data_IF_543667331860
#
_entry.id   IF_543667331860
#
_cell.length_a   1.000
_cell.length_b   1.000
_cell.length_c   1.000
_cell.angle_alpha   90.00
_cell.angle_beta   90.00
_cell.angle_gamma   90.00
#
_symmetry.space_group_name_H-M   'P 1'
#
loop_
_entity.id
_entity.type
_entity.pdbx_description
1 polymer ?
#
# COMPACT_ATOMS: atom_id res chain seq x y z
N UNK A 1 19.53 28.16 -83.20
CA UNK A 1 21.07 28.12 -82.49
C UNK A 1 21.18 28.75 -80.95
N UNK A 2 21.58 27.86 -79.93
CA UNK A 2 22.29 27.91 -79.03
C UNK A 2 21.75 29.50 -77.80
N UNK A 3 21.43 28.97 -77.30
CA UNK A 3 21.40 29.22 -75.86
C UNK A 3 22.13 29.81 -74.99
N UNK A 4 21.83 30.61 -74.00
CA UNK A 4 22.50 30.46 -72.58
C UNK A 4 21.94 31.24 -71.51
N UNK A 5 21.66 30.78 -70.32
CA UNK A 5 21.57 30.95 -68.88
C UNK A 5 20.39 31.76 -68.23
N UNK A 6 19.69 30.92 -67.89
CA UNK A 6 18.42 31.71 -66.88
C UNK A 6 19.27 30.72 -65.61
N UNK A 7 19.68 31.80 -64.50
CA UNK A 7 19.89 30.79 -63.20
C UNK A 7 18.79 30.56 -62.30
N UNK A 8 18.53 29.08 -61.83
CA UNK A 8 17.56 28.98 -60.74
C UNK A 8 18.26 28.95 -59.32
N UNK A 9 18.49 29.81 -58.95
CA UNK A 9 17.92 30.09 -57.37
C UNK A 9 16.87 29.75 -56.75
N UNK A 10 17.20 27.99 -56.14
CA UNK A 10 15.86 27.63 -55.56
C UNK A 10 16.37 28.01 -53.78
N UNK A 11 14.94 28.74 -53.63
CA UNK A 11 14.88 29.37 -52.46
C UNK A 11 14.21 28.29 -51.19
N UNK A 12 15.41 27.81 -50.63
CA UNK A 12 14.62 26.90 -49.60
C UNK A 12 13.98 27.97 -48.79
N UNK A 13 12.82 27.99 -48.48
CA UNK A 13 12.30 29.03 -47.06
C UNK A 13 12.59 28.13 -45.81
N UNK A 14 13.75 28.34 -45.07
CA UNK A 14 13.48 27.65 -43.72
C UNK A 14 12.43 28.10 -42.61
N UNK A 15 11.46 27.51 -42.89
CA UNK A 15 10.25 27.45 -41.32
C UNK A 15 10.72 27.70 -39.87
N UNK A 16 11.54 27.98 -39.63
CA UNK A 16 11.50 28.29 -37.85
C UNK A 16 10.55 28.39 -37.47
N UNK A 17 9.81 27.14 -36.40
CA UNK A 17 9.10 27.46 -35.71
C UNK A 17 9.27 27.50 -34.47
N UNK A 18 9.95 28.62 -34.00
CA UNK A 18 9.89 29.00 -32.54
C UNK A 18 8.29 28.64 -31.89
N UNK A 19 8.57 27.97 -31.78
CA UNK A 19 7.78 27.89 -30.19
C UNK A 19 7.73 28.97 -28.84
N UNK A 20 6.57 30.07 -30.02
CA UNK A 20 6.55 31.32 -28.61
C UNK A 20 5.40 30.65 -27.92
N UNK A 21 5.75 31.31 -26.90
CA UNK A 21 4.69 30.73 -25.51
C UNK A 21 3.68 31.85 -25.91
N UNK A 22 2.50 32.05 -25.59
CA UNK A 22 0.86 32.40 -25.99
C UNK A 22 1.11 33.80 -24.83
N UNK A 23 0.60 34.94 -25.20
CA UNK A 23 0.39 35.36 -24.44
C UNK A 23 -0.57 35.75 -23.05
N UNK A 24 -0.19 36.42 -21.85
CA UNK A 24 -0.90 36.17 -21.08
C UNK A 24 -2.34 36.97 -20.85
N UNK A 25 -3.13 36.57 -20.87
CA UNK A 25 -4.58 37.12 -20.56
C UNK A 25 -5.03 37.96 -19.57
N UNK A 26 -4.62 37.84 -18.40
CA UNK A 26 -4.94 39.05 -17.56
C UNK A 26 -3.65 39.05 -16.67
N UNK A 27 -3.24 40.18 -15.72
CA UNK A 27 -2.25 39.96 -14.61
C UNK A 27 -2.04 38.98 -13.69
N UNK A 28 -3.21 37.85 -13.49
CA UNK A 28 -3.22 36.71 -13.06
C UNK A 28 -3.07 35.66 -13.62
N UNK A 29 -3.30 35.55 -15.12
CA UNK A 29 -2.53 34.31 -15.90
C UNK A 29 -1.23 34.21 -16.25
N UNK A 30 -0.45 33.25 -14.93
CA UNK A 30 0.62 32.88 -14.63
C UNK A 30 1.20 31.49 -14.88
N UNK A 31 2.21 31.44 -15.62
CA UNK A 31 2.30 29.88 -14.86
C UNK A 31 2.54 29.32 -13.80
N UNK A 32 2.93 30.24 -12.76
CA UNK A 32 2.71 29.21 -11.42
C UNK A 32 1.13 28.90 -10.61
N UNK A 33 0.24 30.29 -11.43
CA UNK A 33 -0.98 30.26 -10.73
C UNK A 33 -1.81 29.11 -11.64
N UNK A 34 -1.58 28.98 -13.04
CA UNK A 34 -2.04 27.15 -13.47
C UNK A 34 -2.05 26.37 -13.18
N UNK A 35 -0.38 26.24 -12.63
CA UNK A 35 0.35 25.14 -11.88
C UNK A 35 -0.42 24.81 -10.46
N UNK A 36 -0.62 25.44 -9.91
CA UNK A 36 -1.10 25.60 -8.40
C UNK A 36 -2.75 25.03 -8.51
N UNK A 37 -3.21 25.70 -9.55
CA UNK A 37 -4.72 25.21 -9.84
C UNK A 37 -4.94 24.02 -10.20
N UNK A 38 -3.74 23.52 -11.36
CA UNK A 38 -3.66 21.98 -11.86
C UNK A 38 -3.37 21.19 -10.58
N UNK A 39 -2.64 21.17 -9.35
CA UNK A 39 -2.14 20.43 -8.52
C UNK A 39 -3.08 20.74 -7.61
N UNK A 40 -4.12 21.18 -7.23
CA UNK A 40 -5.08 21.14 -6.69
C UNK A 40 -6.54 20.31 -7.54
N UNK A 41 -6.67 20.36 -8.65
CA UNK A 41 -7.24 19.46 -9.34
C UNK A 41 -6.98 18.50 -9.33
N UNK A 42 -5.33 17.71 -9.04
CA UNK A 42 -4.77 16.64 -8.77
C UNK A 42 -5.34 16.35 -7.42
N UNK A 43 -5.35 17.22 -6.19
CA UNK A 43 -5.36 16.43 -5.42
C UNK A 43 -7.04 16.27 -5.11
N UNK A 44 -7.99 16.59 -6.09
CA UNK A 44 -9.54 16.46 -6.27
C UNK A 44 -9.70 14.91 -7.18
N UNK A 45 -8.66 14.68 -7.65
CA UNK A 45 -8.59 13.51 -8.90
C UNK A 45 -9.26 13.88 -10.15
N UNK A 46 -9.12 15.18 -10.37
CA UNK A 46 -10.00 15.92 -11.66
C UNK A 46 -8.65 15.78 -12.66
N UNK A 47 -8.23 14.57 -12.92
CA UNK A 47 -6.98 14.52 -13.90
C UNK A 47 -7.18 15.34 -15.58
N UNK A 48 -8.42 15.49 -16.13
CA UNK A 48 -8.54 16.30 -16.86
C UNK A 48 -8.34 17.89 -16.70
N UNK A 49 -8.99 18.10 -15.93
CA UNK A 49 -9.11 19.53 -15.68
C UNK A 49 -7.42 20.25 -15.03
N UNK A 50 -7.08 18.85 -14.76
CA UNK A 50 -5.16 19.31 -13.94
C UNK A 50 -4.90 19.46 -15.51
N UNK A 51 -4.70 18.14 -16.46
CA UNK A 51 -3.92 18.73 -17.76
C UNK A 51 -4.32 20.25 -18.29
N UNK A 52 -5.47 20.52 -18.61
CA UNK A 52 -6.01 21.73 -18.92
C UNK A 52 -5.14 22.88 -18.24
N UNK A 53 -5.48 23.02 -17.04
CA UNK A 53 -4.56 23.95 -16.42
C UNK A 53 -2.43 23.82 -16.59
N UNK A 54 -2.37 22.75 -16.45
CA UNK A 54 -0.79 22.43 -16.42
C UNK A 54 -0.30 22.96 -18.09
N UNK A 55 -1.49 22.22 -18.84
CA UNK A 55 -1.06 23.05 -20.15
C UNK A 55 -1.14 24.26 -20.60
N UNK A 56 -1.98 25.11 -19.99
CA UNK A 56 -1.85 26.45 -20.14
C UNK A 56 -0.84 26.92 -19.26
N UNK A 57 -0.52 26.59 -18.14
CA UNK A 57 1.06 26.59 -17.96
C UNK A 57 2.46 26.37 -18.75
N UNK A 58 2.43 25.84 -19.37
CA UNK A 58 3.50 25.48 -20.07
C UNK A 58 3.62 26.55 -21.40
N UNK A 59 2.07 26.57 -22.23
CA UNK A 59 2.05 27.79 -23.49
C UNK A 59 2.11 29.09 -22.90
N UNK A 60 1.96 29.49 -21.50
CA UNK A 60 2.42 31.16 -20.56
C UNK A 60 3.76 30.50 -20.77
N UNK A 61 4.74 30.12 -20.34
CA UNK A 61 6.13 29.89 -20.22
C UNK A 61 6.60 28.68 -20.84
N UNK A 62 7.10 28.24 -21.73
CA UNK A 62 7.97 26.86 -22.39
C UNK A 62 9.06 26.75 -21.36
N UNK A 63 9.68 27.33 -20.51
CA UNK A 63 10.85 27.49 -19.94
C UNK A 63 10.60 27.07 -18.43
N UNK A 64 8.86 27.24 -17.98
CA UNK A 64 8.66 26.89 -16.68
C UNK A 64 8.50 25.11 -16.39
N UNK A 65 9.02 24.78 -15.97
CA UNK A 65 9.73 23.12 -15.90
C UNK A 65 8.77 22.72 -15.18
N UNK A 66 8.25 23.05 -13.73
CA UNK A 66 7.32 22.51 -13.29
C UNK A 66 5.66 22.46 -13.35
N UNK A 67 5.40 23.35 -14.68
CA UNK A 67 4.38 22.86 -15.74
C UNK A 67 4.24 21.83 -16.43
N UNK A 68 5.53 20.96 -17.04
CA UNK A 68 5.95 19.90 -17.47
C UNK A 68 5.86 18.91 -16.44
N UNK A 69 5.96 19.08 -15.39
CA UNK A 69 6.12 17.91 -14.21
C UNK A 69 4.45 17.87 -13.74
N UNK A 70 3.71 18.82 -13.79
CA UNK A 70 2.42 18.85 -13.27
C UNK A 70 1.89 18.17 -14.75
N UNK A 71 1.98 18.02 -15.86
CA UNK A 71 1.59 17.17 -17.10
C UNK A 71 1.69 15.90 -16.90
N UNK A 72 3.06 15.22 -16.84
CA UNK A 72 3.47 14.20 -16.44
C UNK A 72 2.96 13.58 -15.15
N UNK A 73 2.87 14.15 -14.11
CA UNK A 73 2.19 13.53 -13.11
C UNK A 73 0.46 13.28 -13.38
N UNK A 74 -0.39 13.94 -13.91
CA UNK A 74 -1.45 14.00 -14.45
C UNK A 74 -1.39 12.64 -15.53
N UNK A 75 -1.05 12.46 -16.24
CA UNK A 75 -0.61 11.64 -17.13
C UNK A 75 -0.36 10.29 -16.53
N UNK A 76 0.74 10.15 -15.68
CA UNK A 76 1.27 8.81 -14.57
C UNK A 76 -0.75 8.36 -13.86
N UNK A 77 -1.25 9.25 -13.26
CA UNK A 77 -2.53 8.86 -12.63
C UNK A 77 -3.49 8.31 -13.59
N UNK A 78 -3.61 9.16 -14.61
CA UNK A 78 -4.19 8.60 -16.04
C UNK A 78 -3.73 7.00 -16.80
N UNK A 79 -2.60 6.53 -16.44
CA UNK A 79 -1.81 5.76 -16.62
C UNK A 79 -1.40 5.49 -18.52
N UNK A 80 -1.59 6.83 -18.76
CA UNK A 80 -0.32 7.26 -20.04
C UNK A 80 0.86 7.22 -19.69
N UNK A 81 1.49 6.35 -19.76
CA UNK A 81 2.58 5.78 -18.87
C UNK A 81 3.82 6.31 -20.28
N UNK A 82 3.72 6.82 -21.34
CA UNK A 82 4.18 6.84 -22.23
C UNK A 82 4.68 8.89 -22.47
N UNK A 83 3.04 9.63 -21.94
CA UNK A 83 3.13 10.69 -22.17
C UNK A 83 3.43 11.28 -20.24
N UNK A 84 3.64 10.26 -19.51
CA UNK A 84 4.35 10.71 -18.37
C UNK A 84 5.80 10.54 -18.22
N UNK A 85 6.34 9.40 -18.63
CA UNK A 85 8.01 9.66 -18.81
C UNK A 85 8.18 10.62 -19.79
N UNK A 86 7.54 11.08 -20.67
CA UNK A 86 8.16 12.19 -22.16
C UNK A 86 8.19 13.18 -21.08
N UNK A 87 6.77 13.72 -20.20
CA UNK A 87 7.16 14.79 -19.16
C UNK A 87 7.83 14.60 -18.26
N UNK A 88 7.91 13.36 -17.80
CA UNK A 88 9.14 13.29 -16.20
C UNK A 88 10.76 14.43 -16.99
N UNK A 89 10.83 13.28 -18.04
CA UNK A 89 12.27 14.10 -18.87
C UNK A 89 12.32 15.44 -18.92
N UNK A 90 11.20 15.74 -19.68
CA UNK A 90 11.09 17.38 -19.99
C UNK A 90 11.35 18.71 -18.49
N UNK A 91 10.62 18.06 -17.55
CA UNK A 91 10.63 18.56 -16.05
C UNK A 91 12.04 18.29 -15.93
N UNK A 92 12.45 17.73 -15.69
CA UNK A 92 13.80 17.08 -15.43
C UNK A 92 14.81 18.11 -15.90
N UNK A 93 14.63 17.95 -17.43
CA UNK A 93 15.77 18.67 -17.84
C UNK A 93 15.64 19.85 -17.69
N UNK A 94 14.75 20.46 -18.43
CA UNK A 94 14.02 22.69 -18.08
C UNK A 94 14.50 22.94 -16.80
N UNK A 95 14.61 21.90 -15.57
CA UNK A 95 14.49 21.91 -14.08
C UNK A 95 15.49 21.25 -13.72
N UNK A 96 16.77 21.07 -14.27
CA UNK A 96 18.10 20.52 -13.84
C UNK A 96 18.61 21.10 -12.70
N UNK A 97 18.47 22.59 -11.98
CA UNK A 97 19.33 23.20 -11.13
C UNK A 97 17.87 23.37 -10.19
N UNK A 98 16.93 23.31 -10.39
CA UNK A 98 15.30 23.69 -9.13
C UNK A 98 15.20 22.46 -8.55
N UNK A 99 15.09 21.98 -7.76
CA UNK A 99 15.09 20.98 -6.78
C UNK A 99 13.98 20.52 -6.40
N UNK A 100 12.49 21.60 -6.62
CA UNK A 100 11.45 21.04 -6.54
C UNK A 100 10.75 20.28 -7.84
N UNK A 101 11.50 20.77 -9.38
CA UNK A 101 11.24 20.40 -10.32
C UNK A 101 12.05 18.59 -10.50
N UNK A 102 13.12 18.23 -10.00
CA UNK A 102 13.73 17.07 -9.68
C UNK A 102 12.78 16.24 -9.00
N UNK A 103 12.39 16.58 -7.52
CA UNK A 103 11.25 15.95 -6.44
C UNK A 103 10.40 15.79 -7.51
N UNK A 104 9.78 16.43 -8.08
CA UNK A 104 8.12 16.16 -8.94
C UNK A 104 8.33 15.54 -10.17
N UNK A 105 9.36 15.45 -10.64
CA UNK A 105 10.05 14.41 -11.60
C UNK A 105 10.31 13.05 -11.29
N UNK A 106 10.72 12.96 -9.69
CA UNK A 106 10.35 11.45 -9.01
C UNK A 106 9.30 11.29 -8.65
N UNK A 107 8.80 12.15 -7.84
CA UNK A 107 7.27 11.73 -7.74
C UNK A 107 6.64 11.03 -8.69
N UNK A 108 6.63 11.38 -10.36
CA UNK A 108 5.80 11.09 -11.61
C UNK A 108 6.29 9.36 -11.61
N UNK A 109 8.13 9.21 -11.12
CA UNK A 109 8.07 7.94 -11.71
C UNK A 109 7.68 6.74 -10.37
N UNK A 110 7.42 7.44 -8.93
CA UNK A 110 6.88 6.54 -8.07
C UNK A 110 5.70 6.49 -8.12
N UNK A 111 4.10 7.72 -8.50
CA UNK A 111 3.04 7.48 -9.38
C UNK A 111 3.54 6.30 -10.12
N UNK A 112 3.73 5.56 -11.14
CA UNK A 112 4.22 4.76 -12.29
C UNK A 112 4.76 3.75 -11.64
N UNK A 113 5.03 3.46 -10.12
CA UNK A 113 5.40 2.33 -9.72
C UNK A 113 4.98 0.64 -10.00
N UNK A 114 3.80 0.68 -10.25
CA UNK A 114 3.07 -0.51 -10.71
C UNK A 114 3.03 -0.50 -12.59
N UNK A 115 3.64 -0.11 -13.13
CA UNK A 115 3.62 0.03 -14.54
C UNK A 115 5.09 0.52 -15.10
N UNK A 116 6.30 0.28 -14.24
CA UNK A 116 7.73 0.95 -14.68
C UNK A 116 8.48 0.08 -13.50
N UNK A 117 9.31 -1.16 -14.05
CA UNK A 117 10.14 -1.75 -13.57
C UNK A 117 10.84 -0.95 -12.92
N UNK A 118 11.63 0.01 -13.59
CA UNK A 118 12.64 0.88 -12.81
C UNK A 118 12.15 1.76 -11.88
N UNK A 119 11.20 1.97 -11.75
CA UNK A 119 10.39 3.35 -11.32
C UNK A 119 11.66 3.59 -9.47
N UNK A 120 12.06 2.96 -8.77
CA UNK A 120 12.57 2.94 -7.97
C UNK A 120 14.19 3.97 -8.43
N UNK A 121 14.82 3.11 -9.21
CA UNK A 121 16.03 3.61 -9.65
C UNK A 121 16.23 5.11 -10.28
N UNK A 122 14.93 5.32 -10.82
CA UNK A 122 14.73 6.40 -11.50
C UNK A 122 14.00 7.56 -11.03
N UNK A 123 13.53 7.46 -9.85
CA UNK A 123 13.14 8.70 -8.52
C UNK A 123 14.34 8.36 -8.07
N UNK A 124 15.13 7.44 -7.19
CA UNK A 124 16.17 7.92 -6.55
C UNK A 124 17.21 8.60 -7.06
N UNK A 125 17.76 8.44 -8.54
CA UNK A 125 18.91 8.88 -9.31
C UNK A 125 17.82 10.59 -9.16
N UNK A 126 16.93 11.11 -9.23
CA UNK A 126 16.52 12.54 -9.39
C UNK A 126 16.45 12.98 -8.51
N UNK A 127 15.80 12.25 -6.82
CA UNK A 127 15.94 13.11 -5.52
C UNK A 127 17.50 13.38 -4.88
N UNK A 128 18.32 12.21 -5.54
CA UNK A 128 19.73 12.32 -5.35
C UNK A 128 20.46 13.82 -5.62
N UNK A 129 19.68 13.86 -7.34
CA UNK A 129 20.41 15.37 -7.66
C UNK A 129 19.66 16.46 -7.37
N UNK A 130 18.51 16.51 -6.45
CA UNK A 130 17.68 17.33 -6.24
C UNK A 130 18.08 17.80 -5.00
N UNK A 131 18.72 16.35 -3.92
CA UNK A 131 19.43 16.80 -2.64
C UNK A 131 20.61 18.09 -2.90
N UNK A 132 21.95 17.31 -3.77
CA UNK A 132 22.88 17.89 -4.68
C UNK A 132 22.49 19.71 -4.20
N UNK A 133 21.20 20.00 -5.55
CA UNK A 133 21.40 21.48 -5.39
C UNK A 133 20.45 21.77 -4.14
N UNK A 134 19.74 21.08 -3.11
CA UNK A 134 19.36 21.75 -1.37
C UNK A 134 18.97 20.71 -0.89
N UNK A 135 20.41 20.26 -0.05
CA UNK A 135 20.44 19.32 1.14
C UNK A 135 19.22 19.10 1.60
N UNK A 136 18.85 20.11 2.25
CA UNK A 136 17.51 20.88 2.89
C UNK A 136 16.13 20.79 2.18
N UNK A 137 16.33 20.27 1.47
CA UNK A 137 14.97 20.44 0.42
C UNK A 137 13.77 19.31 0.99
N UNK A 138 12.43 19.99 1.68
CA UNK A 138 11.69 19.31 2.28
C UNK A 138 11.07 18.09 1.61
N UNK A 139 10.20 18.46 0.43
CA UNK A 139 10.13 17.48 -0.47
C UNK A 139 10.89 16.87 -0.92
N UNK A 140 12.30 16.83 -1.55
CA UNK A 140 12.77 15.99 -1.85
C UNK A 140 13.01 14.40 -0.99
N UNK A 141 12.77 14.91 0.61
CA UNK A 141 13.70 14.19 1.69
C UNK A 141 12.13 13.32 1.31
N UNK A 142 11.02 13.88 1.70
CA UNK A 142 9.44 13.47 1.85
C UNK A 142 9.54 12.30 0.61
N UNK A 143 9.57 12.44 -0.64
CA UNK A 143 9.73 11.78 -1.47
C UNK A 143 10.23 10.21 -1.84
N UNK A 144 11.38 10.62 -0.75
CA UNK A 144 12.46 9.65 -0.62
C UNK A 144 11.98 8.88 0.32
N UNK A 145 11.38 9.05 1.02
CA UNK A 145 10.52 8.29 2.07
C UNK A 145 9.43 7.79 1.74
N UNK A 146 8.57 8.19 0.61
CA UNK A 146 7.72 7.76 -0.21
C UNK A 146 8.75 6.25 -1.23
N UNK A 147 9.45 6.96 -1.49
CA UNK A 147 9.97 5.62 -2.35
C UNK A 147 10.50 4.76 -1.85
N UNK A 148 11.20 4.98 -0.58
CA UNK A 148 11.67 3.93 0.02
C UNK A 148 10.85 3.13 0.61
N UNK A 149 9.36 3.41 1.12
CA UNK A 149 7.90 2.72 1.23
C UNK A 149 7.77 1.84 0.57
N UNK A 150 7.20 2.55 -0.75
CA UNK A 150 6.96 1.87 -1.77
C UNK A 150 8.05 0.17 -2.24
N UNK A 151 9.04 0.21 -2.44
CA UNK A 151 10.68 -0.03 -2.48
C UNK A 151 10.44 -1.25 -1.45
N UNK A 152 9.80 -1.43 -0.54
CA UNK A 152 9.38 -2.04 0.48
C UNK A 152 11.11 -2.00 1.57
N UNK A 153 11.70 -0.68 1.86
CA UNK A 153 13.04 -0.36 2.37
C UNK A 153 12.25 0.38 3.62
N UNK A 154 11.42 -0.49 4.60
CA UNK A 154 10.90 0.37 5.64
C UNK A 154 11.45 1.18 6.85
N UNK A 155 12.57 1.05 6.73
CA UNK A 155 13.35 1.21 7.82
C UNK A 155 13.95 2.81 7.46
N UNK A 156 14.53 2.93 5.87
CA UNK A 156 14.91 3.80 4.91
C UNK A 156 14.01 4.71 5.18
N UNK A 157 12.59 4.61 4.89
CA UNK A 157 11.42 5.23 4.97
C UNK A 157 11.24 6.33 6.02
N UNK A 158 11.18 5.21 7.25
CA UNK A 158 11.21 5.87 8.56
C UNK A 158 12.18 6.69 9.06
N UNK A 159 13.12 6.57 8.91
CA UNK A 159 14.26 7.90 8.74
C UNK A 159 14.25 9.07 8.15
N UNK A 160 13.79 8.66 6.67
CA UNK A 160 13.35 10.38 5.84
C UNK A 160 11.87 10.48 6.10
N UNK A 161 11.22 9.88 6.61
CA UNK A 161 9.70 10.74 7.13
C UNK A 161 9.71 11.18 8.82
N UNK A 162 10.65 11.15 9.80
CA UNK A 162 11.49 11.31 10.71
C UNK A 162 11.79 12.64 10.79
N UNK A 163 12.90 12.95 9.34
CA UNK A 163 13.78 14.22 9.32
C UNK A 163 12.50 15.28 8.65
N UNK A 164 11.75 14.65 7.67
CA UNK A 164 10.88 15.34 7.63
C UNK A 164 9.97 16.19 8.62
N UNK A 165 9.69 15.30 9.57
CA UNK A 165 8.24 16.07 10.28
C UNK A 165 8.83 16.61 10.99
N UNK A 166 10.20 16.46 11.49
CA UNK A 166 11.11 17.45 12.26
C UNK A 166 11.45 18.90 11.94
N UNK A 167 11.20 18.93 10.49
CA UNK A 167 10.92 20.66 9.66
C UNK A 167 10.11 21.10 9.95
N UNK A 168 8.74 20.94 10.13
CA UNK A 168 7.52 21.15 10.70
C UNK A 168 7.18 22.11 9.54
N UNK A 169 7.36 21.72 8.33
CA UNK A 169 6.81 22.71 6.93
C UNK A 169 5.92 21.67 6.31
N UNK A 170 5.66 22.05 4.84
CA UNK A 170 4.23 21.80 3.92
C UNK A 170 4.05 20.34 3.88
N UNK A 171 5.20 19.49 4.22
CA UNK A 171 5.06 17.83 4.23
C UNK A 171 5.34 17.20 5.37
N UNK A 172 5.14 17.78 6.34
CA UNK A 172 5.34 17.56 7.98
C UNK A 172 4.30 16.25 8.30
N UNK A 173 2.58 17.05 7.81
CA UNK A 173 1.61 16.70 8.15
C UNK A 173 1.66 15.36 7.64
N UNK A 174 2.05 14.85 5.88
CA UNK A 174 1.87 14.38 5.30
C UNK A 174 2.57 12.80 5.78
N UNK A 175 3.81 13.20 5.98
CA UNK A 175 5.18 12.52 6.97
C UNK A 175 5.14 11.93 7.64
N UNK A 176 4.27 12.39 9.05
CA UNK A 176 3.48 11.86 10.41
C UNK A 176 2.85 10.42 10.46
N UNK A 177 2.34 10.64 9.09
CA UNK A 177 1.04 9.40 8.82
C UNK A 177 1.86 8.52 8.62
N UNK A 178 2.77 8.59 7.16
CA UNK A 178 3.65 7.70 6.85
C UNK A 178 4.60 7.12 8.01
N UNK A 179 5.38 7.95 8.99
CA UNK A 179 5.92 7.46 9.48
C UNK A 179 5.45 6.96 10.23
N UNK A 180 4.25 7.15 11.24
CA UNK A 180 3.83 5.97 12.09
C UNK A 180 3.74 4.53 11.50
N UNK A 181 3.04 4.48 9.81
CA UNK A 181 2.42 3.24 9.14
C UNK A 181 4.58 2.87 9.17
N UNK A 182 5.37 3.35 9.17
CA UNK A 182 6.86 3.02 8.46
C UNK A 182 7.33 2.00 10.09
N UNK A 183 6.69 2.78 11.01
CA UNK A 183 7.18 2.56 12.48
C UNK A 183 6.53 1.40 12.86
N UNK A 184 5.37 1.24 12.66
CA UNK A 184 4.47 -0.30 12.82
C UNK A 184 4.90 -1.12 11.67
N UNK A 185 5.28 -1.27 10.74
CA UNK A 185 5.80 -2.25 9.73
C UNK A 185 7.60 -2.66 10.14
N UNK A 186 8.48 -2.13 10.40
CA UNK A 186 9.24 -1.96 10.65
C UNK A 186 9.62 -2.74 12.41
N UNK A 187 8.48 -2.87 13.21
CA UNK A 187 7.86 -3.85 14.39
C UNK A 187 7.73 -4.69 13.92
N UNK A 188 6.57 -4.79 13.10
CA UNK A 188 6.25 -6.20 12.29
C UNK A 188 6.99 -6.74 11.67
N UNK A 189 7.93 -6.54 11.30
CA UNK A 189 8.96 -7.24 11.07
C UNK A 189 8.86 -8.17 9.67
N UNK A 190 7.94 -7.94 8.30
CA UNK A 190 7.64 -8.31 7.76
C UNK A 190 8.68 -9.84 7.11
N UNK A 191 8.95 -10.67 6.75
CA UNK A 191 9.47 -11.87 6.59
C UNK A 191 9.48 -12.48 5.10
N UNK A 192 8.43 -12.26 4.08
CA UNK A 192 7.61 -12.44 2.94
C UNK A 192 7.90 -11.09 2.17
N UNK A 193 7.69 -11.55 1.20
CA UNK A 193 7.54 -10.52 -0.37
C UNK A 193 5.63 -10.31 0.21
N UNK A 194 5.13 -10.93 0.56
CA UNK A 194 3.41 -11.24 0.41
C UNK A 194 3.30 -9.96 1.99
N UNK A 195 3.70 -10.61 3.19
CA UNK A 195 3.44 -9.57 3.74
C UNK A 195 3.99 -8.37 4.21
N UNK A 196 5.47 -7.80 3.33
CA UNK A 196 5.41 -6.82 2.98
C UNK A 196 4.56 -5.88 1.96
N UNK A 197 3.80 -6.81 0.85
CA UNK A 197 2.80 -5.89 0.08
C UNK A 197 1.33 -5.56 1.05
N UNK A 198 1.07 -7.04 1.97
CA UNK A 198 0.11 -6.50 2.46
C UNK A 198 0.23 -5.28 3.62
N UNK A 199 1.53 -5.28 4.18
CA UNK A 199 1.58 -4.18 5.36
C UNK A 199 1.39 -2.78 4.76
N UNK A 200 1.66 -2.51 3.46
CA UNK A 200 0.85 -0.91 2.83
C UNK A 200 -0.68 -0.76 2.57
N UNK A 201 -1.32 -1.91 3.24
CA UNK A 201 -2.72 -1.93 2.91
C UNK A 201 -3.66 -1.58 4.16
N UNK A 202 -4.78 -0.70 3.99
CA UNK A 202 -5.61 -0.08 4.92
C UNK A 202 -6.19 -0.97 4.98
N UNK A 203 -6.79 -1.73 4.47
CA UNK A 203 -7.55 -2.58 4.88
C UNK A 203 -7.16 -4.24 4.54
N UNK A 204 -7.30 -4.74 4.67
CA UNK A 204 -6.62 -6.53 4.55
C UNK A 204 -8.06 -7.12 4.01
N UNK A 205 -8.23 -8.63 3.54
CA UNK A 205 -9.66 -9.07 3.29
C UNK A 205 -9.12 -10.55 3.62
N UNK A 206 -10.14 -11.61 3.42
CA UNK A 206 -10.09 -12.70 4.12
C UNK A 206 -8.99 -13.60 2.88
N UNK A 207 -9.02 -13.73 1.87
CA UNK A 207 -7.41 -13.93 1.45
C UNK A 207 -5.95 -13.34 1.94
N UNK A 208 -5.87 -12.23 2.02
CA UNK A 208 -4.60 -11.34 2.19
C UNK A 208 -4.44 -12.44 3.70
N UNK A 209 -5.56 -12.51 4.93
CA UNK A 209 -5.33 -13.02 6.36
C UNK A 209 -5.01 -14.78 6.05
N UNK A 210 -5.69 -15.57 5.05
CA UNK A 210 -4.94 -17.03 4.69
C UNK A 210 -3.41 -16.60 3.99
N UNK A 211 -3.25 -15.95 3.26
CA UNK A 211 -1.57 -16.14 2.87
C UNK A 211 -0.63 -15.48 4.11
N UNK A 212 -1.17 -14.60 4.98
CA UNK A 212 -0.50 -13.70 6.00
C UNK A 212 -0.49 -15.00 6.47
N UNK A 213 -0.84 -15.58 7.28
CA UNK A 213 -0.74 -16.97 8.04
C UNK A 213 -0.10 -18.24 7.44
N UNK A 214 0.01 -17.97 6.12
CA UNK A 214 0.44 -19.50 5.78
C UNK A 214 2.07 -18.68 5.57
N UNK A 215 2.40 -17.42 5.16
CA UNK A 215 3.38 -17.17 4.87
C UNK A 215 4.36 -16.49 6.02
N UNK A 216 3.92 -16.05 6.58
CA UNK A 216 4.61 -15.29 7.62
C UNK A 216 4.19 -16.14 8.92
N UNK A 217 3.52 -17.09 9.19
CA UNK A 217 3.36 -17.68 10.61
C UNK A 217 4.12 -19.02 10.18
N UNK A 218 4.25 -19.71 8.81
CA UNK A 218 4.13 -20.77 8.03
C UNK A 218 3.95 -22.00 8.68
N UNK A 219 2.13 -21.60 8.97
CA UNK A 219 1.06 -22.70 9.13
C UNK A 219 1.20 -23.88 9.00
N UNK A 220 1.50 -24.07 7.54
CA UNK A 220 1.47 -25.66 6.89
C UNK A 220 3.17 -26.40 7.84
N UNK A 221 4.22 -25.42 8.32
CA UNK A 221 4.93 -26.18 8.68
C UNK A 221 4.67 -26.65 10.44
N UNK A 222 4.23 -25.41 10.84
CA UNK A 222 3.60 -25.91 11.82
C UNK A 222 2.57 -27.15 12.33
N UNK A 223 1.59 -27.37 11.47
CA UNK A 223 0.99 -28.56 11.64
C UNK A 223 1.19 -29.45 11.16
N UNK A 224 2.37 -29.59 9.83
CA UNK A 224 3.31 -30.94 9.29
C UNK A 224 4.41 -31.51 10.67
N UNK A 225 4.64 -30.46 11.99
CA UNK A 225 5.48 -31.20 13.05
C UNK A 225 4.88 -31.73 14.00
N UNK A 226 3.56 -31.62 14.29
CA UNK A 226 2.61 -32.25 14.55
C UNK A 226 2.33 -33.79 14.72
N UNK A 227 2.53 -34.47 15.86
CA UNK A 227 2.46 -35.89 15.57
C UNK A 227 0.63 -36.08 15.13
N UNK A 228 0.22 -37.06 13.96
CA UNK A 228 -0.73 -37.08 13.52
C UNK A 228 -1.68 -37.60 14.76
N UNK A 229 -2.19 -37.39 15.31
CA UNK A 229 -2.91 -38.22 16.49
C UNK A 229 -3.64 -39.41 15.63
N UNK A 230 -3.98 -40.38 15.93
CA UNK A 230 -4.95 -41.22 16.21
C UNK A 230 -5.93 -40.69 16.68
N UNK A 231 -7.05 -39.72 16.01
CA UNK A 231 -8.25 -39.40 16.65
C UNK A 231 -9.22 -40.73 16.72
N UNK A 232 -9.94 -40.91 17.94
CA UNK A 232 -11.00 -41.56 18.40
C UNK A 232 -11.17 -41.63 17.24
N UNK A 233 -12.17 -43.12 17.40
CA UNK A 233 -12.66 -43.63 16.13
C UNK A 233 -13.45 -42.42 15.00
N UNK A 234 -12.87 -42.07 13.98
CA UNK A 234 -13.56 -40.99 13.06
C UNK A 234 -14.83 -41.90 12.54
N UNK A 235 -15.78 -41.69 12.17
CA UNK A 235 -16.75 -41.99 11.76
C UNK A 235 -16.20 -41.74 9.91
N UNK A 236 -16.58 -42.84 9.00
CA UNK A 236 -16.29 -43.06 7.87
C UNK A 236 -16.65 -41.49 6.78
N UNK A 237 -17.77 -41.24 7.92
CA UNK A 237 -18.39 -40.21 6.64
C UNK A 237 -17.28 -38.12 7.70
N UNK A 238 -16.59 -38.62 9.02
CA UNK A 238 -15.92 -37.85 9.47
C UNK A 238 -14.37 -37.64 8.76
N UNK A 239 -13.59 -39.07 8.36
CA UNK A 239 -12.59 -39.29 7.64
C UNK A 239 -13.33 -38.97 6.20
N UNK A 240 -14.13 -39.13 5.60
CA UNK A 240 -14.36 -38.58 4.33
C UNK A 240 -14.17 -36.96 4.29
N UNK A 241 -14.63 -36.07 4.87
CA UNK A 241 -14.76 -35.02 5.16
C UNK A 241 -13.28 -34.14 5.22
N UNK A 242 -12.26 -34.79 6.36
CA UNK A 242 -10.89 -34.71 6.49
C UNK A 242 -10.43 -35.03 5.04
N UNK A 243 -10.87 -35.68 3.58
CA UNK A 243 -10.14 -36.55 3.11
C UNK A 243 -10.27 -36.07 1.72
N UNK A 244 -11.71 -35.14 1.72
CA UNK A 244 -11.84 -33.75 0.47
C UNK A 244 -12.52 -32.91 0.82
N UNK A 245 -11.74 -32.41 1.51
CA UNK A 245 -11.57 -30.67 1.67
C UNK A 245 -11.87 -29.93 0.10
N UNK A 246 -13.28 -30.01 -0.20
CA UNK A 246 -13.70 -29.21 -1.75
C UNK A 246 -13.54 -27.64 -1.02
N UNK A 247 -12.62 -27.39 -2.21
CA UNK A 247 -12.26 -25.55 -2.28
C UNK A 247 -13.55 -25.23 -2.55
N UNK A 248 -13.90 -24.24 -2.20
CA UNK A 248 -15.25 -23.51 -2.27
C UNK A 248 -15.36 -22.78 -3.18
N UNK A 249 -16.53 -22.78 -3.69
CA UNK A 249 -16.64 -22.78 -5.62
C UNK A 249 -16.36 -20.80 -5.83
N UNK A 250 -16.80 -19.96 -4.67
CA UNK A 250 -16.07 -18.86 -5.25
C UNK A 250 -14.77 -18.64 -4.92
N UNK A 251 -13.92 -19.49 -4.59
CA UNK A 251 -12.37 -19.28 -4.22
C UNK A 251 -11.66 -20.26 -5.54
N UNK A 252 -11.92 -20.91 -6.17
CA UNK A 252 -11.70 -21.66 -7.54
C UNK A 252 -11.53 -20.87 -8.43
N UNK A 253 -10.32 -20.97 -8.84
CA UNK A 253 -9.24 -19.59 -9.89
C UNK A 253 -9.06 -18.79 -9.13
N UNK A 254 -9.26 -18.20 -7.71
CA UNK A 254 -8.81 -17.12 -7.34
C UNK A 254 -7.23 -17.04 -7.18
N UNK A 255 -6.83 -16.17 -7.25
CA UNK A 255 -5.48 -16.03 -6.70
C UNK A 255 -4.75 -16.41 -5.53
N UNK A 256 -5.66 -16.79 -4.15
CA UNK A 256 -5.47 -16.99 -3.11
C UNK A 256 -6.23 -18.75 -2.76
N UNK A 257 -6.15 -19.37 -3.72
CA UNK A 257 -6.94 -20.44 -3.93
C UNK A 257 -6.31 -21.31 -2.79
N UNK A 258 -4.92 -21.63 -2.97
CA UNK A 258 -4.07 -22.54 -2.34
C UNK A 258 -3.98 -22.31 -0.68
N UNK A 259 -3.99 -21.05 -0.53
CA UNK A 259 -3.49 -21.13 0.66
C UNK A 259 -5.05 -21.05 1.56
N UNK A 260 -6.03 -20.47 1.08
CA UNK A 260 -7.70 -20.81 1.26
C UNK A 260 -7.64 -22.17 1.76
N UNK A 261 -7.39 -23.21 0.71
CA UNK A 261 -7.67 -24.39 0.66
C UNK A 261 -7.04 -24.44 2.16
N UNK A 262 -5.77 -24.40 2.51
CA UNK A 262 -4.79 -25.36 3.34
C UNK A 262 -5.45 -24.72 4.67
N UNK A 263 -5.91 -22.89 4.99
CA UNK A 263 -6.93 -22.56 6.34
C UNK A 263 -7.80 -23.43 6.78
N UNK A 264 -8.98 -23.98 5.42
CA UNK A 264 -9.92 -23.98 5.66
C UNK A 264 -9.33 -26.13 6.03
N UNK A 265 -8.49 -26.57 5.86
CA UNK A 265 -8.10 -27.56 5.97
C UNK A 265 -7.17 -27.83 7.45
N UNK A 266 -6.83 -26.74 7.73
CA UNK A 266 -6.20 -26.99 8.95
C UNK A 266 -7.52 -25.76 10.61
N UNK A 267 -8.48 -25.66 9.79
CA UNK A 267 -9.87 -25.10 10.60
C UNK A 267 -9.34 -24.15 11.17
N UNK A 268 -8.76 -23.09 10.74
CA UNK A 268 -8.48 -21.86 10.95
C UNK A 268 -9.11 -20.80 10.88
N UNK A 269 -9.48 -20.94 9.15
CA UNK A 269 -10.35 -20.01 8.76
C UNK A 269 -11.85 -21.26 8.28
N UNK A 270 -13.10 -21.07 8.35
CA UNK A 270 -13.81 -21.88 8.01
C UNK A 270 -14.85 -20.83 6.34
N UNK A 271 -15.65 -21.30 5.98
CA UNK A 271 -16.54 -20.77 4.83
C UNK A 271 -18.00 -20.47 5.72
N UNK A 272 -18.84 -19.49 5.07
CA UNK A 272 -19.70 -18.95 5.95
C UNK A 272 -20.70 -19.98 5.45
N UNK A 273 -21.80 -20.26 6.35
CA UNK A 273 -23.23 -20.80 6.46
C UNK A 273 -23.54 -21.81 4.84
N UNK A 274 -23.05 -20.92 4.01
CA UNK A 274 -23.63 -20.99 2.42
C UNK A 274 -22.83 -21.50 1.81
N UNK A 275 -21.37 -22.34 2.10
CA UNK A 275 -20.34 -22.93 1.48
C UNK A 275 -19.24 -21.97 0.86
N UNK A 276 -19.67 -20.14 1.26
CA UNK A 276 -18.54 -19.74 -0.03
C UNK A 276 -17.55 -19.48 1.74
N UNK A 277 -16.17 -19.23 0.68
CA UNK A 277 -15.15 -18.49 1.55
C UNK A 277 -15.07 -16.57 2.07
N UNK A 278 -15.55 -16.17 0.51
CA UNK A 278 -15.20 -14.39 -0.03
C UNK A 278 -14.37 -14.09 0.23
N UNK A 279 -13.18 -14.48 -0.12
CA UNK A 279 -11.74 -13.87 0.04
C UNK A 279 -11.48 -12.61 -0.41
N UNK A 280 -12.74 -11.52 -0.99
CA UNK A 280 -12.52 -10.46 -1.14
C UNK A 280 -13.23 -9.74 -0.23
N UNK A 281 -14.03 -9.78 0.41
CA UNK A 281 -14.12 -9.99 2.26
C UNK A 281 -13.06 -8.91 2.90
N UNK A 282 -13.43 -7.73 3.56
CA UNK A 282 -12.72 -6.92 4.10
C UNK A 282 -12.91 -8.12 5.83
N UNK A 283 -11.58 -7.98 6.33
CA UNK A 283 -11.50 -8.59 7.22
C UNK A 283 -11.48 -7.79 8.79
N UNK A 284 -12.70 -7.78 9.65
CA UNK A 284 -12.74 -6.84 11.40
C UNK A 284 -11.78 -7.41 12.11
N UNK A 285 -12.02 -6.61 13.37
CA UNK A 285 -10.91 -6.93 14.44
C UNK A 285 -11.64 -8.39 14.70
N UNK A 286 -13.24 -8.56 14.74
CA UNK A 286 -13.72 -9.57 16.07
C UNK A 286 -13.53 -10.61 14.99
N UNK A 287 -13.92 -10.56 13.23
CA UNK A 287 -13.03 -12.08 12.62
C UNK A 287 -12.09 -12.47 12.34
N UNK A 288 -11.14 -11.30 12.78
CA UNK A 288 -9.19 -11.82 12.81
C UNK A 288 -9.15 -12.47 14.00
N UNK A 289 -10.15 -11.85 15.05
CA UNK A 289 -9.58 -12.37 16.81
C UNK A 289 -9.93 -13.82 16.58
N UNK A 290 -11.41 -14.76 16.16
CA UNK A 290 -12.02 -15.82 15.89
C UNK A 290 -10.63 -16.28 15.16
N UNK A 291 -10.42 -15.53 14.16
CA UNK A 291 -9.32 -17.05 13.23
C UNK A 291 -7.58 -17.05 14.09
N UNK A 292 -6.85 -15.97 14.73
CA UNK A 292 -6.22 -16.36 15.63
C UNK A 292 -6.64 -17.34 17.16
N UNK A 293 -7.61 -17.33 17.65
CA UNK A 293 -8.31 -18.22 18.81
C UNK A 293 -8.21 -19.81 17.58
N UNK A 294 -9.16 -20.03 16.65
CA UNK A 294 -8.88 -20.95 16.02
C UNK A 294 -7.55 -21.99 16.18
N UNK A 295 -6.62 -20.81 15.46
CA UNK A 295 -5.22 -20.94 15.44
C UNK A 295 -4.53 -21.63 17.14
N UNK A 296 -4.86 -20.95 17.85
CA UNK A 296 -4.20 -20.99 19.25
C UNK A 296 -4.71 -22.20 19.54
N UNK A 297 -6.31 -23.02 19.39
CA UNK A 297 -6.77 -24.22 19.63
C UNK A 297 -5.92 -25.40 19.23
N UNK A 298 -5.94 -25.04 17.62
CA UNK A 298 -4.99 -26.19 16.88
C UNK A 298 -3.78 -26.47 16.96
N UNK A 299 -2.82 -25.26 17.69
CA UNK A 299 -1.73 -25.28 17.84
C UNK A 299 -0.83 -25.30 19.29
N UNK A 300 -1.94 -25.13 20.24
CA UNK A 300 -1.37 -25.95 21.25
C UNK A 300 -2.16 -27.14 21.82
N UNK A 301 -3.41 -27.52 20.84
CA UNK A 301 -4.08 -28.59 21.31
C UNK A 301 -4.83 -28.75 22.25
N UNK A 302 -5.36 -27.52 22.77
CA UNK A 302 -6.08 -26.86 23.85
C UNK A 302 -7.77 -26.28 23.35
N UNK A 303 -8.60 -27.35 23.39
CA UNK A 303 -10.13 -27.10 23.09
C UNK A 303 -10.53 -26.21 24.24
N UNK A 304 -10.37 -26.26 25.34
CA UNK A 304 -10.86 -25.24 26.45
C UNK A 304 -10.76 -24.07 26.45
N UNK A 305 -9.79 -23.76 25.27
CA UNK A 305 -9.61 -22.30 24.86
C UNK A 305 -11.26 -21.85 24.09
N UNK A 306 -11.63 -22.63 22.92
CA UNK A 306 -13.02 -22.14 22.92
C UNK A 306 -14.10 -21.62 23.52
N UNK A 307 -14.65 -22.28 24.56
CA UNK A 307 -15.33 -21.76 25.81
C UNK A 307 -14.46 -20.74 26.68
N UNK A 308 -13.30 -20.91 27.17
CA UNK A 308 -13.12 -20.42 28.32
C UNK A 308 -13.36 -18.93 28.66
N UNK A 309 -13.92 -17.93 28.02
CA UNK A 309 -14.35 -17.08 28.73
C UNK A 309 -16.51 -17.32 28.26
N UNK A 310 -16.78 -18.12 28.00
CA UNK A 310 -18.57 -18.30 27.95
C UNK A 310 -18.94 -18.07 29.22
N UNK A 311 -19.96 -17.45 29.27
CA UNK A 311 -20.99 -16.83 30.34
C UNK A 311 -20.04 -15.45 31.27
N UNK A 312 -18.93 -15.18 30.92
CA UNK A 312 -18.82 -14.52 31.83
C UNK A 312 -19.95 -13.18 31.91
N UNK A 313 -20.07 -12.62 33.33
CA UNK A 313 -21.14 -12.01 33.96
C UNK A 313 -21.05 -10.05 33.46
N UNK A 314 -19.59 -10.13 33.49
CA UNK A 314 -19.24 -8.68 33.10
C UNK A 314 -18.14 -9.22 32.00
N UNK A 315 -18.19 -7.67 30.97
CA UNK A 315 -17.59 -8.13 29.82
C UNK A 315 -16.64 -7.06 29.96
N UNK A 316 -14.99 -7.98 29.51
CA UNK A 316 -14.22 -6.98 29.47
C UNK A 316 -13.69 -5.64 28.62
N UNK A 317 -14.63 -5.31 27.48
CA UNK A 317 -14.68 -4.66 26.93
C UNK A 317 -15.94 -3.89 27.13
N UNK A 318 -15.92 -2.12 26.85
CA UNK A 318 -16.80 -1.00 26.81
C UNK A 318 -17.79 -1.62 25.72
N UNK A 319 -17.66 -1.59 24.59
CA UNK A 319 -18.25 -1.87 23.30
C UNK A 319 -18.58 -3.22 22.58
N UNK A 320 -18.58 -4.21 23.65
CA UNK A 320 -18.61 -5.30 23.57
C UNK A 320 -19.73 -6.41 24.39
N UNK A 321 -20.41 -6.36 24.43
CA UNK A 321 -21.33 -7.88 25.20
C UNK A 321 -20.91 -8.71 25.45
N UNK A 322 -20.78 -9.59 26.62
CA UNK A 322 -19.96 -10.60 26.62
C UNK A 322 -21.17 -12.03 25.98
N UNK A 323 -22.19 -11.62 25.49
CA UNK A 323 -22.97 -12.84 24.27
C UNK A 323 -22.57 -12.50 22.89
N UNK A 324 -21.32 -11.68 22.73
CA UNK A 324 -21.52 -11.34 21.46
C UNK A 324 -20.45 -12.68 20.86
N UNK A 325 -20.92 -12.95 19.65
CA UNK A 325 -20.33 -14.48 19.03
C UNK A 325 -18.64 -14.32 18.78
N UNK A 326 -17.93 -13.23 18.65
CA UNK A 326 -16.51 -13.32 19.20
C UNK A 326 -16.02 -13.01 20.18
N UNK A 327 -16.82 -12.62 21.48
CA UNK A 327 -16.49 -12.30 22.45
C UNK A 327 -15.41 -12.77 23.38
N UNK A 328 -15.33 -14.30 23.21
CA UNK A 328 -14.49 -15.44 23.51
C UNK A 328 -13.06 -15.09 22.70
N UNK A 329 -13.15 -15.02 21.45
CA UNK A 329 -11.72 -14.65 20.93
C UNK A 329 -10.91 -13.63 20.69
N UNK A 330 -11.85 -12.40 21.30
CA UNK A 330 -11.18 -11.05 21.76
C UNK A 330 -10.70 -11.14 23.51
N UNK A 331 -11.52 -11.69 24.03
CA UNK A 331 -11.24 -11.88 25.50
C UNK A 331 -9.71 -12.69 25.29
N UNK A 332 -10.11 -13.46 24.81
CA UNK A 332 -8.40 -14.86 24.62
C UNK A 332 -7.37 -14.13 24.29
N UNK A 333 -7.58 -13.21 23.09
CA UNK A 333 -6.33 -12.35 22.25
C UNK A 333 -6.11 -11.37 23.28
N UNK A 334 -6.88 -10.52 24.00
CA UNK A 334 -6.70 -9.07 24.82
C UNK A 334 -5.64 -10.02 26.21
N UNK A 335 -6.08 -10.99 26.50
CA UNK A 335 -5.48 -11.85 27.93
C UNK A 335 -4.11 -12.35 27.23
N UNK A 336 -4.15 -12.89 26.15
CA UNK A 336 -2.60 -13.18 25.66
C UNK A 336 -1.88 -11.96 25.13
N UNK A 337 -2.11 -10.97 25.09
CA UNK A 337 -1.54 -9.93 24.18
C UNK A 337 -1.20 -10.13 22.85
N UNK A 338 -2.04 -10.38 21.92
CA UNK A 338 -2.27 -10.81 20.57
C UNK A 338 -2.65 -9.61 20.48
N UNK A 339 -4.03 -9.35 20.76
CA UNK A 339 -5.07 -8.06 20.78
C UNK A 339 -5.15 -6.62 21.64
N UNK A 340 -5.03 -6.10 21.43
CA UNK A 340 -5.63 -4.98 22.81
C UNK A 340 -6.53 -3.99 22.26
N UNK A 341 -7.30 -3.97 23.26
CA UNK A 341 -8.30 -2.75 23.56
C UNK A 341 -7.48 -1.46 23.50
N UNK A 342 -8.80 -0.58 23.47
CA UNK A 342 -7.84 0.94 23.55
C UNK A 342 -7.63 1.05 25.02
N UNK A 343 -6.78 1.34 25.74
CA UNK A 343 -6.70 1.92 27.31
C UNK A 343 -7.07 2.87 27.71
N UNK A 344 -7.83 3.50 26.95
CA UNK A 344 -8.23 4.96 27.32
C UNK A 344 -9.88 4.46 27.43
N UNK A 345 -10.14 4.15 26.63
CA UNK A 345 -11.63 4.00 26.31
C UNK A 345 -12.42 2.82 26.69
N UNK A 346 -11.33 1.39 27.18
CA UNK A 346 -11.32 0.07 27.22
C UNK A 346 -12.82 -0.23 25.44
N UNK A 347 -12.83 0.32 24.58
CA UNK A 347 -13.13 -0.59 23.76
C UNK A 347 -12.50 -1.13 22.72
N UNK A 348 -12.99 -2.48 22.35
CA UNK A 348 -12.16 -3.18 21.42
C UNK A 348 -12.71 -2.89 19.99
N UNK A 349 -13.63 -2.22 19.68
CA UNK A 349 -13.98 -1.69 18.03
C UNK A 349 -13.84 -3.07 17.11
N UNK A 350 -14.64 -3.86 17.73
CA UNK A 350 -14.99 -5.25 16.96
C UNK A 350 -15.05 -5.08 15.31
N UNK A 351 -15.79 -4.41 14.85
CA UNK A 351 -15.80 -3.80 13.33
C UNK A 351 -15.32 -3.49 12.85
N UNK A 352 -13.99 -2.74 13.70
CA UNK A 352 -13.18 -2.15 13.25
C UNK A 352 -12.49 -2.78 12.43
N UNK A 353 -11.83 -2.19 10.92
CA UNK A 353 -11.04 -2.89 9.76
C UNK A 353 -9.60 -2.97 10.30
N UNK A 354 -8.87 -3.82 10.14
CA UNK A 354 -7.93 -4.69 10.45
C UNK A 354 -6.63 -3.68 9.14
N UNK A 355 -5.60 -2.85 9.31
CA UNK A 355 -4.68 -2.55 8.39
C UNK A 355 -3.75 -3.69 8.45
N UNK A 356 -2.98 -3.88 7.04
CA UNK A 356 -2.20 -5.03 7.06
C UNK A 356 -0.91 -4.74 7.86
N UNK A 357 -0.23 -3.71 8.25
CA UNK A 357 0.41 -3.47 9.26
C UNK A 357 0.16 -3.87 10.69
N UNK A 358 -1.07 -3.71 10.99
CA UNK A 358 -1.58 -4.41 12.29
C UNK A 358 -1.72 -5.73 12.21
N UNK A 359 -1.98 -6.30 11.12
CA UNK A 359 -2.11 -7.75 10.73
C UNK A 359 -0.97 -8.32 10.91
N UNK A 360 0.29 -7.91 10.94
CA UNK A 360 1.44 -8.26 10.66
C UNK A 360 1.59 -8.16 12.67
N UNK A 361 1.63 -7.29 13.08
CA UNK A 361 1.70 -7.09 14.43
C UNK A 361 0.73 -8.19 15.50
N UNK A 362 -0.08 -8.36 14.83
CA UNK A 362 -0.91 -9.65 16.13
C UNK A 362 -0.45 -11.10 15.16
N UNK A 363 0.46 -11.31 14.30
CA UNK A 363 1.04 -12.04 13.66
C UNK A 363 1.82 -12.25 14.90
N UNK A 364 2.53 -11.40 15.22
CA UNK A 364 4.12 -11.21 16.04
C UNK A 364 4.12 -11.82 17.53
N UNK A 365 2.42 -11.13 17.90
CA UNK A 365 2.20 -11.21 19.22
C UNK A 365 1.78 -12.69 19.38
N UNK A 366 0.88 -13.38 18.43
CA UNK A 366 0.64 -14.81 18.50
C UNK A 366 2.32 -15.82 18.31
N UNK A 367 2.75 -15.19 17.37
CA UNK A 367 4.04 -15.90 17.53
C UNK A 367 5.24 -16.26 19.09
N UNK A 368 4.82 -14.56 19.96
CA UNK A 368 5.24 -14.58 20.76
C UNK A 368 4.54 -15.26 21.94
N UNK A 369 3.48 -15.32 22.16
CA UNK A 369 2.09 -15.90 22.50
C UNK A 369 2.67 -17.65 22.41
N UNK A 370 2.65 -18.24 21.53
CA UNK A 370 3.31 -19.72 20.68
C UNK A 370 4.54 -20.21 21.30
N UNK A 371 5.72 -18.86 21.45
CA UNK A 371 7.30 -19.15 22.00
C UNK A 371 7.82 -19.93 20.94
N UNK A 372 7.17 -19.05 19.38
CA UNK A 372 7.91 -19.72 18.26
C UNK A 372 8.83 -18.68 18.30
N UNK A 373 10.24 -19.46 17.48
CA UNK A 373 11.20 -18.52 17.33
C UNK A 373 11.17 -18.81 15.74
N UNK A 374 11.14 -18.05 14.84
CA UNK A 374 11.56 -18.84 13.60
C UNK A 374 12.88 -18.83 13.27
#
# INVERSE_FOLDING_TARGET
MLKNYASRLSLFALILFAACSTKPQSDVDTPEYHFKAGMRAIDNEDFQQAITSFQRSVDLDSKFALGYGGLGLANAYLKDTKKAKDFASKCASRGSKNPEALALSARIWITMRDMEKKWFKRAEGLLEKALKRNENHEGSQYWFGVAYLYNYQFKEAEDYFRTVVSKRGEYAGKADSKWKLSQKIVRAMPGTPAGKRVALKEKINRADLAVLFSEELKIGVLFDRMPVQSTGFQSPSQAAQTANIAIPNDSKGHWAETWIKDMIRYGVMNVEPDGNFYPDDNINRATYAIAVQRLLVVATRDESLETKYFGEAQSRFSDVPSSHFAYNAMALCAERGIMQADMMTGRFTPTGAVTGADALLIIRGLQSSLRMTF
#
